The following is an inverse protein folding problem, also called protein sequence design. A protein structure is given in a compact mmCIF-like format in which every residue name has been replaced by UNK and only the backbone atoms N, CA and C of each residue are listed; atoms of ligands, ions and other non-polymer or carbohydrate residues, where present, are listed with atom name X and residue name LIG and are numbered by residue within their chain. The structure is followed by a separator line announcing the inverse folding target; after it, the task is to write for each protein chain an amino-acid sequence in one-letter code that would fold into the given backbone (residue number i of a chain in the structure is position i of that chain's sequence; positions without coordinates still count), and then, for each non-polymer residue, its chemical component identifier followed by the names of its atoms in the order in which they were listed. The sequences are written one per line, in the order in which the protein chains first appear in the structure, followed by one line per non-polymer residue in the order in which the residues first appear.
data_IF_515786479743
#
_entry.id   IF_515786479743
#
_cell.length_a   1.000
_cell.length_b   1.000
_cell.length_c   1.000
_cell.angle_alpha   90.00
_cell.angle_beta   90.00
_cell.angle_gamma   90.00
#
_symmetry.space_group_name_H-M   'P 1'
#
loop_
_entity.id
_entity.type
_entity.pdbx_description
1 polymer ?
#
# COMPACT_ATOMS: atom_id res chain seq x y z
N UNK A 1 -3.63 -12.74 22.42
CA UNK A 1 -3.60 -12.82 21.22
C UNK A 1 -3.99 -13.18 20.52
N UNK A 2 -4.63 -14.50 20.50
CA UNK A 2 -5.64 -15.46 19.38
C UNK A 2 -7.10 -14.76 19.22
N UNK A 3 -7.55 -14.24 20.50
CA UNK A 3 -8.98 -13.58 20.74
C UNK A 3 -8.76 -12.58 20.13
N UNK A 4 -7.60 -11.30 19.78
CA UNK A 4 -7.35 -9.92 19.21
C UNK A 4 -7.64 -10.44 17.56
N UNK A 5 -6.89 -11.47 17.48
CA UNK A 5 -6.56 -11.43 15.91
C UNK A 5 -7.96 -11.94 15.55
N UNK A 6 -8.63 -12.91 15.77
CA UNK A 6 -9.89 -13.66 15.37
C UNK A 6 -11.11 -12.25 15.33
N UNK A 7 -10.94 -11.69 16.27
CA UNK A 7 -11.95 -10.40 16.44
C UNK A 7 -11.48 -9.03 15.23
N UNK A 8 -10.50 -9.21 15.14
CA UNK A 8 -9.87 -8.26 13.83
C UNK A 8 -10.23 -8.75 12.68
N UNK A 9 -10.15 -10.03 12.62
CA UNK A 9 -10.71 -10.88 11.12
C UNK A 9 -12.18 -10.52 11.05
N UNK A 10 -12.73 -10.59 11.54
CA UNK A 10 -14.24 -10.52 12.32
C UNK A 10 -14.62 -9.07 12.11
N UNK A 11 -13.96 -8.00 12.31
CA UNK A 11 -14.54 -6.67 12.27
C UNK A 11 -13.63 -6.46 10.75
N UNK A 12 -12.88 -7.07 10.26
CA UNK A 12 -12.39 -6.54 8.77
C UNK A 12 -13.54 -6.92 8.14
N UNK A 13 -13.76 -8.19 8.15
CA UNK A 13 -14.78 -8.86 7.55
C UNK A 13 -16.23 -8.45 7.62
N UNK A 14 -16.64 -8.06 8.28
CA UNK A 14 -18.20 -7.14 8.66
C UNK A 14 -18.25 -5.99 7.98
N UNK A 15 -17.09 -5.26 8.38
CA UNK A 15 -16.19 -4.10 7.17
C UNK A 15 -16.58 -4.23 5.82
N UNK A 16 -16.24 -5.28 5.04
CA UNK A 16 -16.03 -5.35 3.90
C UNK A 16 -17.36 -6.23 3.55
N UNK A 17 -18.15 -6.63 4.10
CA UNK A 17 -19.44 -6.93 3.57
C UNK A 17 -20.70 -6.11 4.03
N UNK A 18 -20.46 -5.18 4.93
CA UNK A 18 -21.14 -3.63 4.67
C UNK A 18 -20.88 -2.85 3.89
N UNK A 19 -19.58 -2.50 3.07
CA UNK A 19 -19.28 -2.12 2.26
C UNK A 19 -19.38 -1.95 0.76
N UNK A 20 -19.88 -3.77 0.72
CA UNK A 20 -20.29 -4.37 -0.25
C UNK A 20 -21.71 -4.05 -0.47
N UNK A 21 -22.32 -4.21 0.37
CA UNK A 21 -24.17 -3.80 0.11
C UNK A 21 -24.16 -2.46 0.00
N UNK A 22 -23.60 -1.58 0.38
CA UNK A 22 -23.35 -0.13 0.11
C UNK A 22 -23.22 -0.11 -1.34
N UNK A 23 -21.87 -0.79 -1.78
CA UNK A 23 -21.95 -0.71 -3.20
C UNK A 23 -20.85 0.32 -3.44
N UNK A 24 -19.90 0.10 -2.29
CA UNK A 24 -18.77 1.12 -2.10
C UNK A 24 -17.51 0.50 -3.34
N UNK A 25 -16.62 1.42 -3.38
CA UNK A 25 -16.03 1.29 -4.57
C UNK A 25 -14.49 0.84 -4.02
N UNK A 26 -14.18 -0.72 -4.58
CA UNK A 26 -13.05 -1.48 -4.23
C UNK A 26 -13.81 -2.15 -2.33
N UNK A 27 -14.69 -2.61 -1.73
CA UNK A 27 -15.87 -2.90 -1.10
C UNK A 27 -14.75 -3.77 0.25
N UNK A 28 -13.74 -4.72 -0.79
CA UNK A 28 -13.20 -5.26 0.34
C UNK A 28 -11.99 -4.61 1.17
N UNK A 29 -11.64 -3.84 0.29
CA UNK A 29 -10.37 -2.88 0.88
C UNK A 29 -11.19 -2.00 1.90
N UNK A 30 -11.47 -1.31 1.24
CA UNK A 30 -12.12 0.35 1.79
C UNK A 30 -13.21 -0.35 3.06
N UNK A 31 -13.49 -1.41 3.22
CA UNK A 31 -14.86 -1.92 4.32
C UNK A 31 -14.23 -2.05 5.54
N UNK A 32 -12.89 -3.12 5.53
CA UNK A 32 -12.05 -3.66 6.21
C UNK A 32 -11.51 -2.68 6.65
N UNK A 33 -10.53 -1.79 5.79
CA UNK A 33 -9.71 -0.32 6.23
C UNK A 33 -10.50 0.13 7.42
N UNK A 34 -11.69 0.96 6.83
CA UNK A 34 -12.38 1.86 7.47
C UNK A 34 -12.96 1.31 8.83
N UNK A 35 -14.02 0.09 8.75
CA UNK A 35 -14.16 -0.50 10.50
C UNK A 35 -12.99 -0.94 11.55
N UNK A 36 -11.97 -1.47 10.63
CA UNK A 36 -10.67 -1.68 11.69
C UNK A 36 -10.11 -0.41 12.15
N UNK A 37 -9.87 0.35 11.09
CA UNK A 37 -9.48 1.93 11.76
C UNK A 37 -10.56 2.66 12.77
N UNK A 38 -12.00 2.64 12.60
CA UNK A 38 -12.83 3.23 13.81
C UNK A 38 -12.97 2.50 14.71
N UNK A 39 -12.62 1.06 15.29
CA UNK A 39 -12.61 0.27 16.05
C UNK A 39 -11.10 0.71 16.82
N UNK A 40 -10.06 0.64 16.26
CA UNK A 40 -8.64 1.09 16.60
C UNK A 40 -8.82 2.29 16.96
N UNK A 41 -9.45 3.32 16.74
CA UNK A 41 -9.35 4.77 16.92
C UNK A 41 -9.99 4.52 18.59
N UNK A 42 -11.42 3.85 18.60
CA UNK A 42 -12.23 3.43 19.84
C UNK A 42 -11.22 2.61 20.66
N UNK A 43 -9.55 2.64 20.76
CA UNK A 43 -8.82 1.74 21.61
C UNK A 43 -9.49 0.47 21.73
N UNK A 44 -9.96 -0.27 20.67
CA UNK A 44 -10.38 -1.48 20.67
C UNK A 44 -8.81 -2.49 20.82
N UNK A 45 -8.71 -3.58 21.18
CA UNK A 45 -7.73 -4.58 20.95
C UNK A 45 -7.54 -5.22 20.08
N UNK A 46 -8.00 -4.41 18.52
CA UNK A 46 -8.03 -5.15 17.56
C UNK A 46 -6.66 -5.45 17.27
N UNK A 47 -6.08 -6.66 16.26
CA UNK A 47 -4.86 -6.90 15.89
C UNK A 47 -4.52 -7.96 14.44
N UNK A 48 -3.61 -7.91 13.79
CA UNK A 48 -3.52 -8.60 12.46
C UNK A 48 -1.92 -9.72 12.95
N UNK A 49 -2.34 -10.51 12.81
CA UNK A 49 -0.58 -11.81 12.68
C UNK A 49 -0.09 -11.51 11.74
N UNK A 50 1.39 -10.96 11.98
CA UNK A 50 2.40 -10.65 11.11
C UNK A 50 2.07 -11.88 9.72
N UNK A 51 2.09 -12.86 9.46
CA UNK A 51 1.78 -13.87 9.16
C UNK A 51 0.83 -13.96 7.87
N UNK A 52 -0.51 -13.62 8.41
CA UNK A 52 -1.29 -13.02 7.47
C UNK A 52 -1.52 -11.80 6.48
N UNK A 53 -0.63 -10.07 7.34
CA UNK A 53 -0.41 -9.38 6.80
C UNK A 53 0.75 -9.72 5.38
N UNK A 54 1.94 -10.54 5.91
CA UNK A 54 3.16 -10.99 4.67
C UNK A 54 1.95 -11.80 3.75
N UNK A 55 1.26 -12.78 4.18
CA UNK A 55 0.57 -13.59 3.13
C UNK A 55 0.02 -12.62 2.00
N UNK A 56 -0.87 -11.69 2.66
CA UNK A 56 -1.69 -10.50 1.51
C UNK A 56 -0.66 -9.71 1.09
N UNK A 57 0.26 -8.93 1.22
CA UNK A 57 1.46 -8.32 0.86
C UNK A 57 1.81 -9.37 -0.31
N UNK A 58 1.91 -10.68 0.00
CA UNK A 58 2.76 -11.50 -1.12
C UNK A 58 1.54 -11.72 -2.21
N UNK A 59 0.50 -11.89 -2.30
CA UNK A 59 -0.71 -12.02 -3.09
C UNK A 59 -0.35 -10.96 -3.89
N UNK A 60 -0.54 -9.89 -3.41
CA UNK A 60 -1.15 -8.59 -3.82
C UNK A 60 -0.27 -8.36 -4.93
N UNK A 61 0.96 -8.42 -4.55
CA UNK A 61 2.03 -8.09 -4.99
C UNK A 61 2.62 -9.24 -6.33
N UNK A 62 2.33 -10.37 -6.15
CA UNK A 62 1.87 -11.38 -6.84
C UNK A 62 0.73 -10.54 -8.39
N UNK A 63 -0.52 -10.53 -7.73
CA UNK A 63 -1.26 -9.27 -8.74
C UNK A 63 -0.93 -8.48 -9.49
N UNK A 64 0.17 -7.88 -8.86
CA UNK A 64 0.43 -6.34 -9.18
C UNK A 64 1.28 -7.10 -10.51
N UNK A 65 2.46 -7.44 -9.82
CA UNK A 65 3.20 -7.89 -10.81
C UNK A 65 3.28 -8.90 -12.04
N UNK A 66 2.42 -9.28 -12.19
CA UNK A 66 1.59 -9.85 -13.32
C UNK A 66 0.75 -8.81 -14.32
N UNK A 67 0.84 -7.41 -13.76
CA UNK A 67 0.37 -6.30 -14.81
C UNK A 67 1.71 -5.92 -15.52
N UNK A 68 2.95 -6.25 -15.80
CA UNK A 68 4.18 -5.54 -15.79
C UNK A 68 4.11 -6.47 -17.38
N UNK A 69 3.03 -6.87 -18.47
CA UNK A 69 3.04 -6.77 -19.35
C UNK A 69 4.40 -6.47 -20.06
N UNK A 70 4.95 -6.52 -21.65
CA UNK A 70 5.38 -6.00 -21.96
C UNK A 70 5.42 -4.73 -22.76
N UNK A 71 3.65 -4.33 -23.32
CA UNK A 71 2.84 -3.53 -23.59
C UNK A 71 2.90 -2.68 -22.38
N UNK A 72 2.60 -2.79 -21.52
CA UNK A 72 2.51 -1.93 -20.11
C UNK A 72 4.07 -1.43 -19.37
N UNK A 73 5.12 -2.24 -19.68
CA UNK A 73 6.55 -1.92 -19.62
C UNK A 73 6.49 -0.69 -20.74
N UNK A 74 6.60 -0.86 -21.84
CA UNK A 74 6.85 0.27 -23.05
C UNK A 74 5.54 1.50 -22.87
N UNK A 75 4.55 1.02 -21.98
CA UNK A 75 3.65 2.28 -22.08
C UNK A 75 4.29 3.22 -20.33
N UNK A 76 5.05 2.21 -19.56
CA UNK A 76 5.31 2.67 -18.37
C UNK A 76 6.96 3.65 -19.04
N UNK A 77 7.17 3.25 -19.93
CA UNK A 77 8.38 4.06 -20.52
C UNK A 77 8.13 5.61 -21.39
N UNK A 78 6.96 5.32 -21.93
CA UNK A 78 6.27 6.57 -22.41
C UNK A 78 5.87 7.44 -21.39
N UNK A 79 5.67 6.91 -20.50
CA UNK A 79 5.05 7.89 -19.37
C UNK A 79 6.19 8.33 -18.09
N UNK A 80 7.16 7.76 -18.38
CA UNK A 80 8.35 8.01 -17.52
C UNK A 80 8.71 9.74 -17.19
N UNK A 81 8.40 10.59 -18.00
CA UNK A 81 8.80 11.76 -18.28
C UNK A 81 7.23 12.07 -16.75
N UNK A 82 6.38 12.28 -17.09
CA UNK A 82 5.26 12.01 -15.95
C UNK A 82 5.26 11.63 -14.62
N UNK A 83 5.67 10.53 -14.52
CA UNK A 83 6.31 10.43 -13.41
C UNK A 83 7.17 10.67 -12.48
N UNK A 84 8.17 11.35 -13.07
CA UNK A 84 9.50 12.03 -12.81
C UNK A 84 8.96 13.56 -12.05
N UNK A 85 7.84 14.03 -12.95
CA UNK A 85 7.66 15.24 -13.08
C UNK A 85 6.28 14.91 -11.73
N UNK A 86 5.40 13.82 -11.69
CA UNK A 86 4.73 13.51 -10.48
C UNK A 86 5.37 13.51 -8.96
N UNK A 87 7.08 12.85 -8.97
CA UNK A 87 7.78 12.95 -8.06
C UNK A 87 8.03 13.72 -7.34
N UNK A 88 8.62 14.86 -8.64
CA UNK A 88 9.17 16.09 -8.58
C UNK A 88 8.15 16.63 -7.60
N UNK A 89 7.03 16.68 -7.88
CA UNK A 89 5.32 17.75 -7.58
C UNK A 89 5.68 17.36 -6.24
N UNK A 90 5.65 16.01 -6.23
CA UNK A 90 5.14 15.54 -4.50
C UNK A 90 6.30 15.68 -3.30
N UNK A 91 7.34 16.02 -4.49
CA UNK A 91 8.83 16.35 -3.12
C UNK A 91 8.76 18.01 -2.94
N UNK A 92 8.40 18.45 -3.86
CA UNK A 92 7.83 19.84 -3.48
C UNK A 92 6.39 20.49 -2.67
N UNK A 93 5.59 19.86 -2.87
CA UNK A 93 4.45 19.95 -1.72
C UNK A 93 4.93 19.48 -0.31
N UNK A 94 5.37 18.31 -0.01
CA UNK A 94 6.36 17.48 0.94
C UNK A 94 7.05 18.67 1.74
N UNK A 95 8.02 19.06 0.97
CA UNK A 95 8.50 21.06 1.36
C UNK A 95 7.57 21.93 1.59
N UNK A 96 6.87 21.80 1.18
CA UNK A 96 5.86 23.27 1.30
C UNK A 96 4.96 23.05 2.42
N UNK A 97 4.49 21.56 2.56
CA UNK A 97 3.87 20.94 3.82
C UNK A 97 4.58 20.84 4.81
N UNK A 98 5.87 20.91 4.98
CA UNK A 98 6.74 21.12 6.32
C UNK A 98 6.66 22.12 6.67
N UNK A 99 6.98 23.38 5.82
CA UNK A 99 6.95 24.32 6.19
C UNK A 99 5.94 25.15 6.78
N UNK A 100 4.15 24.55 6.50
CA UNK A 100 3.01 24.85 6.62
C UNK A 100 3.10 24.28 8.43
N UNK A 101 3.73 23.13 8.30
CA UNK A 101 3.50 22.34 9.70
C UNK A 101 4.38 22.54 10.33
N UNK A 102 5.57 23.32 10.59
CA UNK A 102 6.64 23.90 11.42
C UNK A 102 6.49 25.10 11.89
N UNK A 103 5.14 26.02 11.23
CA UNK A 103 4.31 27.60 11.70
C UNK A 103 3.38 27.07 11.84
N UNK A 104 2.63 26.51 11.33
CA UNK A 104 0.90 26.23 12.26
C UNK A 104 1.27 25.35 13.24
N UNK A 105 2.00 24.11 13.45
CA UNK A 105 1.79 23.06 13.92
C UNK A 105 2.34 23.07 15.04
N UNK A 106 3.38 24.23 15.18
CA UNK A 106 4.21 24.46 16.36
C UNK A 106 4.72 23.22 16.66
N UNK A 107 5.48 22.36 15.76
CA UNK A 107 6.61 21.50 15.97
C UNK A 107 7.88 21.67 15.53
N UNK A 108 8.58 20.72 16.19
CA UNK A 108 10.10 21.27 15.68
C UNK A 108 10.29 20.73 14.15
N UNK A 109 11.23 21.28 13.45
CA UNK A 109 11.70 21.62 11.68
C UNK A 109 11.74 19.65 11.29
N UNK A 110 12.41 18.72 12.27
CA UNK A 110 12.87 17.77 12.41
C UNK A 110 11.40 16.84 12.12
N UNK A 111 10.54 17.14 13.04
CA UNK A 111 9.44 16.37 12.99
C UNK A 111 8.42 16.94 11.85
N UNK A 112 8.76 18.02 11.44
CA UNK A 112 7.45 18.83 10.28
C UNK A 112 8.38 17.90 9.08
N UNK A 113 9.67 17.82 8.86
CA UNK A 113 10.09 17.76 7.64
C UNK A 113 9.40 15.87 7.03
N UNK A 114 10.05 14.99 8.18
CA UNK A 114 9.80 13.59 8.29
C UNK A 114 8.20 13.51 8.41
N UNK A 115 7.20 14.39 8.55
CA UNK A 115 6.31 14.43 8.71
C UNK A 115 5.62 14.27 7.10
N UNK A 116 6.22 15.48 6.94
CA UNK A 116 5.80 15.80 5.19
C UNK A 116 5.89 15.42 4.02
N UNK A 117 7.66 15.03 4.41
CA UNK A 117 7.81 13.79 3.48
C UNK A 117 7.40 12.97 2.79
N UNK A 118 7.41 12.74 1.49
CA UNK A 118 7.23 11.13 0.72
C UNK A 118 8.34 10.27 1.35
N UNK A 119 7.77 9.29 1.70
CA UNK A 119 8.87 8.07 2.30
C UNK A 119 7.71 7.02 2.51
N UNK A 120 8.73 5.55 3.02
CA UNK A 120 8.10 4.09 3.24
C UNK A 120 7.64 4.88 5.31
N UNK A 121 6.75 4.99 5.58
CA UNK A 121 5.73 4.98 7.06
C UNK A 121 7.01 4.40 7.98
N UNK A 122 7.80 3.17 8.48
CA UNK A 122 8.40 3.14 9.06
C UNK A 122 9.61 3.48 8.95
N UNK A 123 10.22 3.64 7.56
CA UNK A 123 11.78 4.31 7.64
C UNK A 123 12.00 5.96 8.47
N UNK A 124 10.39 6.67 7.65
CA UNK A 124 11.20 8.20 8.00
C UNK A 124 10.29 8.27 9.81
N UNK A 125 9.21 7.17 10.18
CA UNK A 125 9.45 7.27 11.75
C UNK A 125 11.54 6.58 12.07
N UNK A 126 11.92 5.99 11.63
CA UNK A 126 13.02 5.15 12.31
C UNK A 126 14.15 7.04 11.73
N UNK A 127 14.18 7.47 10.58
CA UNK A 127 14.83 8.12 10.32
C UNK A 127 14.57 9.66 11.18
N UNK A 128 13.19 9.98 11.46
CA UNK A 128 13.08 11.10 12.58
C UNK A 128 13.04 11.27 14.24
N UNK A 129 13.77 9.76 14.29
CA UNK A 129 14.06 9.49 15.82
C UNK A 129 15.61 9.30 15.37
N UNK A 130 16.44 9.21 14.66
CA UNK A 130 17.83 9.29 14.68
C UNK A 130 18.38 10.78 14.42
N UNK A 131 17.30 11.49 13.90
CA UNK A 131 17.44 12.72 13.73
C UNK A 131 16.71 13.92 14.97
N UNK A 132 16.35 12.99 15.68
CA UNK A 132 16.15 13.91 16.84
C UNK A 132 14.70 14.22 17.33
N UNK A 133 13.69 13.70 16.25
CA UNK A 133 12.39 14.39 16.23
C UNK A 133 11.62 14.68 17.53
N UNK A 134 11.42 15.83 18.31
CA UNK A 134 10.62 15.34 19.21
C UNK A 134 9.06 15.00 19.61
N UNK A 135 8.82 14.50 18.04
CA UNK A 135 6.92 13.81 18.41
C UNK A 135 7.12 13.00 17.14
N UNK A 136 7.68 11.60 17.31
CA UNK A 136 7.72 10.34 16.55
C UNK A 136 6.29 9.95 16.14
N UNK A 137 5.14 9.95 17.23
CA UNK A 137 4.17 9.76 17.16
C UNK A 137 3.41 10.38 15.97
N UNK A 138 3.45 11.46 16.01
CA UNK A 138 2.91 12.57 14.48
C UNK A 138 3.53 12.06 13.20
N UNK A 139 4.69 12.19 13.42
CA UNK A 139 5.54 11.56 12.02
C UNK A 139 4.65 9.78 11.76
N UNK A 140 4.35 8.93 12.84
CA UNK A 140 4.26 8.04 12.39
C UNK A 140 2.27 7.80 12.09
N UNK A 141 1.76 8.92 12.75
CA UNK A 141 -0.15 9.16 12.56
C UNK A 141 -0.31 9.98 10.88
N UNK A 142 0.81 10.93 10.64
CA UNK A 142 0.74 11.93 9.65
C UNK A 142 0.85 10.53 8.47
N UNK A 143 1.88 9.66 8.29
CA UNK A 143 1.75 8.61 7.21
C UNK A 143 1.03 7.53 7.49
N UNK A 144 0.18 7.21 8.59
CA UNK A 144 -0.70 6.69 8.37
C UNK A 144 -2.02 7.46 8.10
N UNK A 145 -2.41 8.64 8.07
CA UNK A 145 -3.17 9.28 7.94
C UNK A 145 -3.22 9.47 6.04
N UNK A 146 -2.34 10.01 5.79
CA UNK A 146 -2.28 9.83 4.46
C UNK A 146 -2.15 8.79 3.25
N UNK A 147 -2.04 7.55 4.03
CA UNK A 147 -2.71 6.67 3.42
C UNK A 147 -4.22 6.01 3.28
N UNK A 148 -4.85 6.37 4.14
CA UNK A 148 -5.67 6.23 4.56
C UNK A 148 -6.73 7.26 3.70
N UNK A 149 -6.32 8.24 3.27
CA UNK A 149 -6.92 9.54 2.56
C UNK A 149 -6.53 9.15 1.33
N UNK A 150 -5.70 8.74 0.91
CA UNK A 150 -5.60 8.24 -0.28
C UNK A 150 -6.34 6.80 -0.78
N UNK A 151 -6.43 5.77 -0.09
CA UNK A 151 -6.94 5.28 -0.10
C UNK A 151 -8.71 4.75 -0.27
N UNK A 152 -9.14 5.95 0.65
CA UNK A 152 -10.22 6.53 0.73
C UNK A 152 -10.77 7.44 -0.10
N UNK A 153 -10.22 8.41 -0.69
CA UNK A 153 -10.37 9.59 -1.79
C UNK A 153 -10.17 9.44 -2.58
N UNK A 154 -9.18 8.51 -3.43
CA UNK A 154 -8.99 7.96 -4.94
C UNK A 154 -10.00 7.44 -5.66
N UNK A 155 -10.54 5.98 -4.75
CA UNK A 155 -11.70 5.28 -5.68
C UNK A 155 -12.65 6.04 -5.28
N UNK A 156 -13.04 6.66 -4.57
CA UNK A 156 -14.41 7.91 -4.24
C UNK A 156 -14.54 8.66 -5.77
N UNK A 157 -13.64 9.30 -5.45
CA UNK A 157 -13.33 10.39 -6.76
C UNK A 157 -13.53 9.80 -8.15
N UNK A 158 -13.04 8.85 -7.98
CA UNK A 158 -13.55 8.32 -9.30
C UNK A 158 -14.26 7.98 -9.55
N UNK A 159 -15.14 6.86 -9.11
CA UNK A 159 -16.66 6.55 -8.69
C UNK A 159 -17.77 7.86 -9.31
N UNK A 160 -16.99 9.10 -8.32
CA UNK A 160 -17.98 10.24 -8.32
C UNK A 160 -17.75 11.02 -10.03
N UNK A 161 -16.38 11.10 -10.75
CA UNK A 161 -16.41 11.51 -11.51
C UNK A 161 -16.72 10.61 -13.04
N UNK A 162 -17.21 9.24 -12.58
CA UNK A 162 -17.47 8.78 -13.84
C UNK A 162 -16.78 7.96 -14.44
N UNK A 163 -15.60 8.12 -14.10
CA UNK A 163 -13.99 7.40 -14.59
C UNK A 163 -13.72 6.10 -14.38
N UNK A 164 -14.75 5.58 -15.26
CA UNK A 164 -14.78 3.81 -15.22
C UNK A 164 -13.35 3.37 -16.10
N UNK A 165 -11.74 2.65 -15.57
CA UNK A 165 -10.93 2.35 -16.39
C UNK A 165 -12.24 1.22 -16.79
N UNK A 166 -11.40 1.53 -17.97
CA UNK A 166 -11.86 0.31 -19.59
C UNK A 166 -11.06 -1.03 -18.85
N UNK A 167 -12.03 -1.57 -18.12
CA UNK A 167 -12.00 -2.70 -17.67
C UNK A 167 -12.18 -3.82 -18.96
N UNK A 168 -11.89 -3.70 -19.84
CA UNK A 168 -12.08 -4.86 -21.13
C UNK A 168 -10.81 -5.49 -20.75
N UNK A 169 -10.98 -6.38 -19.36
CA UNK A 169 -10.36 -7.90 -19.47
C UNK A 169 -10.97 -8.55 -20.46
N UNK A 170 -10.68 -8.65 -21.15
CA UNK A 170 -10.90 -10.33 -22.18
C UNK A 170 -10.50 -11.31 -20.99
N UNK A 171 -11.58 -11.19 -20.14
CA UNK A 171 -11.63 -12.45 -19.29
C UNK A 171 -10.84 -13.92 -20.71
N UNK A 172 -9.58 -13.66 -21.37
CA UNK A 172 -8.79 -15.03 -21.21
C UNK A 172 -8.76 -15.86 -20.59
N UNK A 173 -9.40 -16.92 -19.98
CA UNK A 173 -9.69 -17.93 -19.52
C UNK A 173 -8.17 -18.55 -19.61
N UNK A 174 -7.18 -18.47 -19.46
CA UNK A 174 -5.70 -18.47 -19.75
C UNK A 174 -6.04 -20.14 -18.61
N UNK A 175 -5.84 -20.99 -19.57
CA UNK A 175 -5.75 -22.44 -19.13
C UNK A 175 -4.48 -22.36 -17.63
N UNK A 176 -5.17 -22.47 -16.37
CA UNK A 176 -4.47 -22.51 -15.51
C UNK A 176 -3.54 -23.78 -15.30
N UNK A 177 -1.90 -23.57 -15.47
CA UNK A 177 -1.30 -25.10 -15.13
C UNK A 177 -1.18 -25.37 -13.32
N UNK A 178 -1.45 -25.77 -12.71
CA UNK A 178 -1.19 -25.90 -10.98
C UNK A 178 0.51 -26.35 -11.09
N UNK A 179 0.94 -26.43 -12.18
CA UNK A 179 2.58 -26.40 -11.96
C UNK A 179 3.26 -25.35 -12.61
N UNK A 180 2.67 -24.43 -13.33
CA UNK A 180 2.68 -23.14 -13.31
C UNK A 180 2.44 -22.30 -12.36
N UNK A 181 1.01 -22.13 -11.47
CA UNK A 181 1.20 -22.13 -10.57
C UNK A 181 2.13 -22.33 -9.17
N UNK A 182 2.44 -23.41 -9.25
CA UNK A 182 3.74 -24.22 -8.01
C UNK A 182 5.00 -23.19 -8.70
N UNK A 183 5.32 -23.24 -9.97
CA UNK A 183 6.26 -22.37 -9.85
C UNK A 183 6.74 -21.30 -9.58
N UNK A 184 5.39 -20.35 -9.75
CA UNK A 184 5.46 -18.94 -9.34
C UNK A 184 5.42 -18.54 -8.06
N UNK A 185 4.59 -19.65 -7.66
CA UNK A 185 4.39 -19.42 -5.54
C UNK A 185 6.22 -19.94 -5.13
N UNK A 186 7.02 -20.71 -5.93
CA UNK A 186 8.38 -21.21 -5.41
C UNK A 186 9.25 -19.69 -5.55
N UNK A 187 9.08 -19.40 -6.58
CA UNK A 187 10.42 -18.46 -7.82
C UNK A 187 10.03 -16.82 -6.78
N UNK A 188 8.47 -16.73 -6.56
CA UNK A 188 8.51 -15.38 -5.77
C UNK A 188 8.70 -15.79 -3.92
N UNK A 189 8.44 -16.59 -3.80
CA UNK A 189 8.72 -17.08 -2.45
C UNK A 189 9.93 -16.80 -2.25
N UNK A 190 10.90 -17.55 -3.12
CA UNK A 190 12.96 -17.47 -3.07
C UNK A 190 13.08 -15.48 -3.14
N UNK A 191 12.32 -15.08 -4.07
CA UNK A 191 12.66 -13.52 -4.02
C UNK A 191 12.10 -12.48 -2.94
N UNK A 192 11.05 -13.02 -2.26
CA UNK A 192 10.51 -12.38 -1.27
C UNK A 192 11.92 -12.79 0.28
N UNK A 193 12.08 -14.08 -0.09
CA UNK A 193 12.78 -14.24 1.29
C UNK A 193 13.85 -14.09 1.29
N UNK A 194 14.85 -13.63 -0.06
CA UNK A 194 16.01 -12.58 -0.40
C UNK A 194 15.97 -11.31 0.24
N UNK A 195 14.88 -10.81 -0.67
CA UNK A 195 14.42 -9.29 -0.35
C UNK A 195 14.48 -9.17 1.40
N UNK A 196 14.06 -10.28 2.02
CA UNK A 196 13.85 -10.15 3.65
C UNK A 196 14.94 -10.14 4.15
N UNK A 197 15.72 -10.86 3.70
CA UNK A 197 17.31 -11.51 4.16
C UNK A 197 17.78 -9.69 4.11
N UNK A 198 18.14 -8.99 3.20
CA UNK A 198 17.95 -7.80 2.68
C UNK A 198 17.75 -6.60 3.47
N UNK A 199 17.10 -6.85 4.06
CA UNK A 199 16.36 -6.42 5.17
C UNK A 199 15.61 -4.50 4.33
N UNK A 200 15.06 -5.16 3.36
CA UNK A 200 14.41 -4.33 2.37
C UNK A 200 12.72 -4.12 3.13
N UNK A 201 12.22 -2.39 3.23
CA UNK A 201 10.95 -2.22 3.60
C UNK A 201 10.23 -3.21 2.82
N UNK A 202 9.06 -3.71 3.07
CA UNK A 202 7.85 -4.40 2.75
C UNK A 202 8.15 -5.47 1.56
N UNK A 203 9.87 -6.23 2.25
CA UNK A 203 9.62 -7.30 1.11
C UNK A 203 8.81 -8.22 0.43
N UNK A 204 8.26 -8.61 1.47
CA UNK A 204 6.74 -9.74 0.76
C UNK A 204 6.20 -9.07 -0.47
N UNK A 205 5.61 -7.71 -0.51
CA UNK A 205 5.07 -7.16 -1.60
C UNK A 205 6.04 -7.04 -2.75
N UNK A 206 7.26 -6.33 -2.37
CA UNK A 206 8.19 -6.17 -3.66
C UNK A 206 8.78 -7.60 -3.90
N UNK A 207 8.98 -8.45 -3.51
CA UNK A 207 9.36 -9.69 -4.27
C UNK A 207 8.53 -10.80 -4.86
N UNK A 208 7.62 -10.63 -4.27
CA UNK A 208 6.03 -10.86 -5.49
C UNK A 208 6.03 -10.42 -6.47
N UNK A 209 6.20 -8.40 -6.57
CA UNK A 209 6.00 -7.56 -7.63
C UNK A 209 7.24 -8.01 -8.49
N UNK A 210 8.69 -7.57 -8.26
CA UNK A 210 9.94 -7.88 -8.62
C UNK A 210 9.72 -9.36 -9.53
N UNK A 211 9.70 -10.22 -8.87
CA UNK A 211 9.60 -11.50 -9.22
C UNK A 211 8.93 -11.66 -10.80
N UNK A 212 7.39 -11.41 -10.76
CA UNK A 212 6.32 -11.47 -11.38
C UNK A 212 6.76 -10.60 -12.48
N UNK A 213 7.04 -9.71 -12.29
CA UNK A 213 7.21 -8.34 -13.21
C UNK A 213 8.77 -8.37 -14.51
N UNK A 214 9.22 -9.55 -14.21
CA UNK A 214 10.43 -9.83 -14.22
C UNK A 214 9.98 -11.04 -15.20
N UNK A 215 9.24 -11.92 -14.99
CA UNK A 215 8.60 -13.50 -15.60
C UNK A 215 7.71 -12.38 -16.80
N UNK A 216 6.54 -11.74 -16.31
CA UNK A 216 5.93 -11.34 -17.36
C UNK A 216 6.50 -10.66 -18.55
N UNK A 217 7.25 -9.59 -18.27
CA UNK A 217 7.69 -8.68 -18.86
C UNK A 217 8.69 -9.25 -20.01
N UNK A 218 9.19 -10.42 -19.90
CA UNK A 218 9.84 -11.50 -21.02
C UNK A 218 9.38 -12.01 -21.57
N UNK A 219 8.20 -12.27 -21.20
CA UNK A 219 6.99 -13.30 -22.03
C UNK A 219 6.45 -14.41 -21.48
#
# INVERSE_FOLDING_TARGET
MIKQIFLGFLVALAGALVAVAIGTPIPWLLGSLILTAAFKINAAKISCHVGFRKAGQWIIGIALGLQFTPETVQLIKHLLPYVIAGCVFALAIGWVGTGILYKLGKVDFTTAYFSSTVGAASEMVVLAERNGATNIALVASSHSLRVLLIVVLIPFTYQFLGLKGDISTQLQVAEYSYLGLLKLAVLTGIGCFILDRLNVPNAMMLGGIVVTALLTANG
#
